data_IF_450284452174
#
_entry.id   IF_450284452174
#
_cell.length_a   1.000
_cell.length_b   1.000
_cell.length_c   1.000
_cell.angle_alpha   90.00
_cell.angle_beta   90.00
_cell.angle_gamma   90.00
#
_symmetry.space_group_name_H-M   'P 1'
#
loop_
_entity.id
_entity.type
_entity.pdbx_description
1 polymer ?
#
# COMPACT_ATOMS: atom_id res chain seq x y z
N UNK A 1 11.53 -7.02 -22.08
CA UNK A 1 10.37 -6.54 -22.65
C UNK A 1 9.02 -7.06 -21.25
N UNK A 2 9.04 -6.46 -20.10
CA UNK A 2 7.86 -6.79 -19.14
C UNK A 2 6.78 -6.23 -19.80
N UNK A 3 5.63 -7.43 -19.84
CA UNK A 3 3.97 -6.35 -20.14
C UNK A 3 3.40 -5.33 -19.26
N UNK A 4 3.37 -4.61 -20.71
CA UNK A 4 2.74 -2.69 -19.51
C UNK A 4 1.00 -2.86 -18.90
N UNK A 5 1.34 -3.40 -17.62
CA UNK A 5 -0.12 -4.39 -17.75
C UNK A 5 -0.42 -5.66 -17.08
N UNK A 6 0.72 -6.15 -16.28
CA UNK A 6 0.24 -7.32 -15.48
C UNK A 6 -0.03 -7.43 -14.50
N UNK A 7 -1.23 -7.93 -13.74
CA UNK A 7 -1.71 -8.12 -12.27
C UNK A 7 -0.67 -7.67 -11.52
N UNK A 8 0.47 -8.23 -11.74
CA UNK A 8 1.40 -7.61 -10.26
C UNK A 8 1.72 -6.11 -10.55
N UNK A 9 1.31 -5.40 -11.52
CA UNK A 9 1.45 -3.58 -11.92
C UNK A 9 0.29 -3.43 -10.61
N UNK A 10 -0.92 -3.40 -10.77
CA UNK A 10 -1.80 -3.68 -10.01
C UNK A 10 -1.84 -3.95 -8.38
N UNK A 11 -0.85 -4.96 -8.00
CA UNK A 11 -0.48 -5.56 -6.97
C UNK A 11 0.08 -4.78 -6.36
N UNK A 12 1.19 -4.57 -6.40
CA UNK A 12 2.22 -3.43 -6.21
C UNK A 12 1.98 -1.66 -6.13
N UNK A 13 1.00 -1.42 -6.88
CA UNK A 13 0.09 -0.02 -6.74
C UNK A 13 -1.10 -0.48 -5.32
N UNK A 14 -1.47 -1.55 -4.81
CA UNK A 14 -2.52 -2.05 -3.75
C UNK A 14 -1.54 -1.85 -2.68
N UNK A 15 -0.72 -2.60 -2.85
CA UNK A 15 0.52 -2.93 -1.75
C UNK A 15 0.74 -1.36 -0.85
N UNK A 16 1.64 -0.69 -2.20
CA UNK A 16 2.13 1.02 -1.77
C UNK A 16 0.23 1.36 -1.42
N UNK A 17 -0.79 1.46 -1.57
CA UNK A 17 -2.03 2.09 -0.80
C UNK A 17 -2.37 1.43 0.56
N UNK A 18 -2.12 0.53 0.70
CA UNK A 18 -2.20 -0.42 2.11
C UNK A 18 -1.05 0.46 3.11
N UNK A 19 0.39 0.60 2.70
CA UNK A 19 1.21 0.82 2.70
C UNK A 19 1.25 2.28 3.56
N UNK A 20 0.71 3.02 2.64
CA UNK A 20 0.24 4.78 2.74
C UNK A 20 -0.84 4.98 3.96
N UNK A 21 -1.51 4.04 4.10
CA UNK A 21 -2.30 3.76 5.20
C UNK A 21 -2.22 3.61 6.67
N UNK A 22 -1.16 2.71 6.78
CA UNK A 22 -0.31 2.63 7.94
C UNK A 22 0.33 3.62 8.32
N UNK A 23 0.66 3.49 9.87
CA UNK A 23 1.30 4.61 10.05
C UNK A 23 2.95 4.51 9.80
N UNK A 24 3.53 3.22 9.58
CA UNK A 24 4.65 3.01 9.16
C UNK A 24 4.73 3.06 7.62
N UNK A 25 4.62 4.10 6.79
CA UNK A 25 4.74 4.45 5.54
C UNK A 25 5.66 4.35 4.55
N UNK A 26 5.68 3.38 4.10
CA UNK A 26 6.55 2.41 3.20
C UNK A 26 6.97 3.67 1.93
N UNK A 27 7.99 3.95 1.52
CA UNK A 27 8.57 4.56 0.37
C UNK A 27 8.50 3.97 -1.27
N UNK A 28 7.54 4.64 -2.02
CA UNK A 28 7.63 3.37 -3.39
C UNK A 28 8.68 3.26 -3.81
N UNK A 29 9.95 3.55 -3.15
CA UNK A 29 11.57 2.18 -3.53
C UNK A 29 11.08 1.14 -2.98
N UNK A 30 10.95 1.31 -1.26
CA UNK A 30 10.46 0.03 -0.77
C UNK A 30 9.65 -1.21 -1.65
N UNK A 31 8.53 -0.69 -1.89
CA UNK A 31 7.40 -1.08 -2.70
C UNK A 31 8.01 -2.08 -4.01
N UNK A 32 8.78 -1.39 -4.86
CA UNK A 32 9.06 -1.73 -5.63
C UNK A 32 10.68 -2.49 -5.70
N UNK A 33 11.30 -2.07 -4.62
CA UNK A 33 12.24 -3.63 -4.24
C UNK A 33 11.36 -4.55 -3.46
N UNK A 34 10.32 -4.70 -3.20
CA UNK A 34 9.89 -5.67 -2.57
C UNK A 34 8.46 -6.63 -3.75
N UNK A 35 8.12 -5.94 -4.88
CA UNK A 35 7.53 -5.94 -6.09
C UNK A 35 8.30 -6.59 -6.90
N UNK A 36 9.59 -6.14 -7.06
CA UNK A 36 10.25 -6.33 -8.27
C UNK A 36 9.84 -5.00 -9.81
N UNK A 37 8.49 -4.03 -9.33
CA UNK A 37 8.11 -3.38 -10.05
C UNK A 37 8.73 -2.06 -10.26
N UNK A 38 9.21 -1.43 -11.70
CA UNK A 38 9.72 -0.14 -11.45
C UNK A 38 8.28 0.74 -11.13
N UNK A 39 9.55 1.87 -10.15
CA UNK A 39 8.65 2.64 -9.33
C UNK A 39 7.28 3.95 -9.60
N UNK A 40 8.25 4.01 -11.21
CA UNK A 40 6.98 4.95 -12.32
C UNK A 40 5.86 3.89 -12.39
N UNK A 41 6.31 2.48 -12.65
CA UNK A 41 5.17 1.59 -13.08
C UNK A 41 3.96 1.92 -12.23
N UNK A 42 4.64 1.84 -10.62
CA UNK A 42 3.47 1.86 -9.69
C UNK A 42 2.68 2.98 -9.42
N UNK A 43 3.71 4.40 -9.43
CA UNK A 43 2.91 5.44 -9.71
C UNK A 43 1.94 5.71 -10.59
N UNK A 44 2.39 5.01 -12.02
CA UNK A 44 1.42 5.30 -12.95
C UNK A 44 0.01 4.27 -12.70
N UNK A 45 0.16 3.10 -12.15
CA UNK A 45 -0.49 2.47 -11.82
C UNK A 45 -1.81 2.72 -11.17
N UNK A 46 -0.91 3.11 -9.40
CA UNK A 46 -1.49 4.18 -8.84
C UNK A 46 -2.66 5.02 -8.71
N UNK A 47 -2.21 5.87 -9.74
CA UNK A 47 -2.94 7.18 -10.43
C UNK A 47 -3.91 6.51 -11.43
N UNK A 48 -4.13 5.55 -11.82
CA UNK A 48 -4.75 5.02 -12.57
C UNK A 48 -6.26 4.27 -11.57
N UNK A 49 -5.59 3.91 -10.61
CA UNK A 49 -6.20 3.48 -9.52
C UNK A 49 -7.29 4.46 -8.64
N UNK A 50 -6.34 4.96 -8.45
CA UNK A 50 -7.07 6.33 -7.56
C UNK A 50 -8.41 6.47 -7.42
N UNK A 51 -8.77 7.18 -8.86
CA UNK A 51 -10.46 7.04 -9.11
C UNK A 51 -11.19 6.09 -8.72
N UNK A 52 -10.82 5.12 -9.14
CA UNK A 52 -12.02 3.55 -8.84
C UNK A 52 -11.53 3.44 -7.26
N UNK A 53 -10.48 3.54 -6.53
CA UNK A 53 -10.24 3.00 -5.31
C UNK A 53 -11.81 3.28 -4.42
N UNK A 54 -12.64 4.52 -4.70
CA UNK A 54 -14.07 3.86 -3.91
C UNK A 54 -14.93 2.77 -4.31
N UNK A 55 -14.57 2.32 -5.47
CA UNK A 55 -15.93 1.16 -6.17
C UNK A 55 -14.93 -0.21 -5.76
N UNK A 56 -13.51 -0.40 -5.68
CA UNK A 56 -12.39 -1.72 -5.67
C UNK A 56 -12.75 -1.34 -4.32
N UNK A 57 -12.57 -0.98 -3.17
CA UNK A 57 -12.63 -0.78 -1.76
C UNK A 57 -13.79 -1.41 -1.19
N UNK A 58 -13.77 -3.04 -1.25
CA UNK A 58 -15.10 -3.39 -0.40
C UNK A 58 -15.35 -2.54 0.84
N UNK A 59 -16.54 -2.52 1.35
CA UNK A 59 -17.28 -1.85 2.91
C UNK A 59 -16.13 -2.64 3.74
N UNK A 60 -15.66 -3.84 3.61
CA UNK A 60 -14.42 -4.33 4.92
C UNK A 60 -13.35 -3.89 4.93
N UNK A 61 -13.12 -3.07 3.58
CA UNK A 61 -11.81 -2.28 4.22
C UNK A 61 -12.16 -1.05 5.02
N UNK A 62 -13.05 -0.89 5.04
CA UNK A 62 -13.29 0.67 5.94
C UNK A 62 -13.45 -0.08 7.45
N UNK A 63 -13.92 -1.45 7.61
CA UNK A 63 -13.38 -1.66 9.11
C UNK A 63 -12.28 -2.44 9.17
N UNK A 64 -11.19 -2.86 8.29
CA UNK A 64 -10.16 -2.99 8.38
C UNK A 64 -9.67 -1.79 8.97
N UNK A 65 -9.78 -1.08 8.13
CA UNK A 65 -8.39 0.26 8.13
C UNK A 65 -9.34 0.63 9.86
N UNK A 66 -10.66 0.63 10.54
CA UNK A 66 -10.72 1.30 11.51
C UNK A 66 -10.40 0.13 12.55
N UNK A 67 -9.80 -1.36 12.64
CA UNK A 67 -9.30 -2.17 13.16
C UNK A 67 -8.21 -2.30 13.20
N UNK A 68 -7.56 -1.20 12.19
CA UNK A 68 -5.84 -0.50 12.04
C UNK A 68 -5.80 0.27 12.86
N UNK A 69 -6.56 1.61 12.85
CA UNK A 69 -6.75 2.65 13.89
C UNK A 69 -7.41 2.42 14.92
N UNK A 70 -8.03 1.42 15.25
CA UNK A 70 -8.47 1.19 16.69
C UNK A 70 -7.21 0.34 17.65
N UNK A 71 -6.46 0.14 16.68
CA UNK A 71 -5.20 -0.40 17.77
C UNK A 71 -4.04 0.76 18.03
N UNK A 72 -4.83 1.90 18.94
CA UNK A 72 -3.32 2.81 19.74
C UNK A 72 -2.32 1.79 20.93
N UNK A 73 -1.17 1.80 20.14
CA UNK A 73 -0.33 1.76 20.63
C UNK A 73 0.71 0.30 19.72
N UNK A 74 1.38 0.68 18.81
CA UNK A 74 2.80 0.56 19.18
C UNK A 74 4.07 0.95 19.25
N UNK A 75 3.91 1.85 20.35
CA UNK A 75 4.85 2.72 20.57
C UNK A 75 5.68 1.33 21.99
N UNK A 76 6.25 0.80 21.78
CA UNK A 76 6.96 -0.07 21.91
C UNK A 76 9.14 0.30 21.55
N UNK A 77 9.35 1.47 21.50
CA UNK A 77 10.64 1.70 22.04
C UNK A 77 10.69 1.72 23.34
N UNK A 78 11.63 0.61 23.60
CA UNK A 78 12.14 -0.78 24.83
C UNK A 78 12.67 0.47 25.31
N UNK A 79 12.64 1.11 26.68
CA UNK A 79 13.10 1.44 27.83
C UNK A 79 14.09 0.33 28.08
N UNK A 80 15.81 0.05 27.59
CA UNK A 80 16.28 -0.98 27.70
C UNK A 80 17.16 -0.03 28.65
N UNK A 81 17.10 0.56 29.91
CA UNK A 81 18.04 0.12 30.81
C UNK A 81 19.52 1.19 30.65
#
# INVERSE_FOLDING_TARGET
MEPRGSLISIAAAVIYFVTQLSDDKKSVKDVAIATGVAEGTIRNSYKDLYPHLSKIIPGWVDTVLNYFKAQPGRNNKKKIQ
#
